data_IF_947781035647
#
_entry.id   IF_947781035647
#
_cell.length_a   1.000
_cell.length_b   1.000
_cell.length_c   1.000
_cell.angle_alpha   90.00
_cell.angle_beta   90.00
_cell.angle_gamma   90.00
#
_symmetry.space_group_name_H-M   'P 1'
#
loop_
_entity.id
_entity.type
_entity.pdbx_description
1 polymer ?
#
# COMPACT_ATOMS: atom_id res chain seq x y z
N UNK A 1 12.01 20.99 -11.98
CA UNK A 1 11.65 20.77 -10.99
C UNK A 1 9.73 21.00 -10.51
N UNK A 2 9.10 20.48 -10.75
CA UNK A 2 7.94 21.12 -11.52
C UNK A 2 6.73 21.12 -10.08
N UNK A 3 6.47 22.23 -10.30
CA UNK A 3 5.36 23.12 -9.22
C UNK A 3 4.54 22.01 -8.51
N UNK A 4 3.97 20.62 -9.24
CA UNK A 4 3.89 19.41 -8.42
C UNK A 4 4.52 18.81 -7.28
N UNK A 5 5.64 18.43 -7.97
CA UNK A 5 6.96 17.73 -7.52
C UNK A 5 7.05 18.17 -5.67
N UNK A 6 7.19 19.76 -6.14
CA UNK A 6 7.25 20.64 -4.99
C UNK A 6 6.32 21.11 -3.89
N UNK A 7 5.15 20.82 -4.41
CA UNK A 7 3.54 20.96 -3.70
C UNK A 7 4.12 19.53 -2.67
N UNK A 8 3.96 18.59 -3.50
CA UNK A 8 4.09 17.18 -3.05
C UNK A 8 5.12 17.10 -1.94
N UNK A 9 5.87 17.43 -2.19
CA UNK A 9 7.50 17.70 -1.20
C UNK A 9 6.65 18.56 -0.30
N UNK A 10 6.31 19.87 -0.09
CA UNK A 10 6.26 20.65 0.77
C UNK A 10 4.58 20.37 1.94
N UNK A 11 3.83 19.54 1.42
CA UNK A 11 2.51 18.61 2.10
C UNK A 11 3.25 17.48 2.74
N UNK A 12 4.41 17.36 2.04
CA UNK A 12 5.17 16.18 3.14
C UNK A 12 5.89 16.73 4.40
N UNK A 13 5.78 17.81 4.60
CA UNK A 13 7.24 18.63 5.50
C UNK A 13 5.87 19.14 7.06
N UNK A 14 4.67 19.62 7.04
CA UNK A 14 4.12 20.31 7.78
C UNK A 14 3.77 19.14 8.82
N UNK A 15 4.16 19.76 9.62
CA UNK A 15 3.69 19.22 11.24
C UNK A 15 2.75 19.10 12.15
N UNK A 16 2.04 17.90 12.53
CA UNK A 16 0.54 17.46 12.68
C UNK A 16 1.21 17.29 14.39
N UNK A 17 0.28 18.19 15.41
CA UNK A 17 0.44 17.53 16.91
C UNK A 17 -0.69 16.91 17.29
N UNK A 18 -0.30 15.80 18.11
CA UNK A 18 -1.23 15.25 18.71
C UNK A 18 -1.10 13.19 18.87
N UNK A 19 -0.22 12.47 18.36
CA UNK A 19 -0.12 11.31 18.50
C UNK A 19 0.55 10.96 20.06
N UNK A 20 -0.43 9.72 20.20
CA UNK A 20 0.41 9.00 21.42
C UNK A 20 0.42 7.75 20.84
N UNK A 21 1.31 7.07 21.78
CA UNK A 21 1.77 5.56 21.82
C UNK A 21 0.47 4.24 21.32
N UNK A 22 -0.87 4.67 22.28
CA UNK A 22 -2.41 4.13 22.47
C UNK A 22 -2.77 4.30 20.86
N UNK A 23 -2.51 5.84 20.00
CA UNK A 23 -3.44 5.98 18.84
C UNK A 23 -2.53 4.61 17.99
N UNK A 24 -1.45 4.04 18.00
CA UNK A 24 -0.41 2.77 16.86
C UNK A 24 -0.78 1.54 17.80
N UNK A 25 -1.59 1.64 18.92
CA UNK A 25 -1.82 0.48 18.91
C UNK A 25 -3.10 -0.10 18.46
N UNK A 26 -4.08 0.84 18.75
CA UNK A 26 -5.43 1.00 18.42
C UNK A 26 -5.24 0.66 17.06
N UNK A 27 -4.53 1.28 16.39
CA UNK A 27 -3.95 1.42 14.64
C UNK A 27 -4.08 -0.35 14.67
N UNK A 28 -2.96 -1.01 15.30
CA UNK A 28 -2.61 -2.29 14.48
C UNK A 28 -3.64 -3.25 15.00
N UNK A 29 -4.33 -3.11 16.25
CA UNK A 29 -5.30 -4.38 16.52
C UNK A 29 -6.52 -4.16 15.26
N UNK A 30 -6.64 -2.64 14.94
CA UNK A 30 -8.13 -2.55 14.16
C UNK A 30 -7.93 -3.02 12.87
N UNK A 31 -6.46 -2.37 12.30
CA UNK A 31 -6.45 -1.85 10.98
C UNK A 31 -5.35 -3.47 10.30
N UNK A 32 -4.80 -3.80 11.26
CA UNK A 32 -3.78 -5.03 10.92
C UNK A 32 -3.48 -6.44 11.39
N UNK A 33 -3.74 -6.23 12.60
CA UNK A 33 -4.69 -8.06 13.13
C UNK A 33 -5.38 -8.79 12.54
N UNK A 34 -6.39 -7.96 11.35
CA UNK A 34 -7.38 -8.94 10.36
C UNK A 34 -6.87 -9.37 9.22
N UNK A 35 -5.34 -8.89 9.23
CA UNK A 35 -4.95 -8.73 7.77
C UNK A 35 -3.86 -10.18 7.77
N UNK A 36 -3.05 -9.83 9.10
CA UNK A 36 -2.41 -11.12 9.27
C UNK A 36 -2.83 -12.14 9.88
N UNK A 37 -4.36 -12.03 10.76
CA UNK A 37 -4.76 -13.26 11.21
C UNK A 37 -6.40 -13.58 10.41
N UNK A 38 -6.10 -13.36 9.04
CA UNK A 38 -7.33 -13.51 8.42
C UNK A 38 -8.15 -15.18 9.41
N UNK A 39 -9.59 -15.24 8.92
CA UNK A 39 -10.07 -16.28 9.66
C UNK A 39 -10.21 -17.17 9.10
N UNK A 40 -9.11 -17.68 8.18
CA UNK A 40 -8.55 -18.74 7.63
C UNK A 40 -7.52 -19.58 7.74
N UNK A 41 -7.56 -20.23 9.00
CA UNK A 41 -6.79 -21.59 9.39
C UNK A 41 -6.10 -21.93 8.23
N UNK A 42 -6.24 -22.20 7.38
CA UNK A 42 -5.70 -22.63 6.30
C UNK A 42 -5.05 -21.90 4.64
N UNK A 43 -4.64 -20.75 4.40
CA UNK A 43 -4.29 -19.90 3.52
C UNK A 43 -3.20 -19.38 3.41
N UNK A 44 -2.44 -19.26 4.66
CA UNK A 44 -1.35 -18.88 4.99
C UNK A 44 0.03 -19.84 4.56
N UNK A 45 -0.69 -21.08 4.71
CA UNK A 45 0.37 -22.10 4.25
C UNK A 45 0.98 -22.48 2.83
N UNK A 46 0.16 -21.53 1.96
CA UNK A 46 0.69 -21.15 0.60
C UNK A 46 1.53 -20.49 0.30
N UNK A 47 1.49 -18.93 1.13
CA UNK A 47 2.32 -17.87 0.77
C UNK A 47 4.21 -18.31 1.10
N UNK A 48 4.12 -19.33 1.42
CA UNK A 48 5.64 -19.63 2.04
C UNK A 48 6.32 -20.74 0.81
N UNK A 49 5.13 -20.96 -0.33
CA UNK A 49 5.54 -21.39 -1.57
C UNK A 49 6.28 -20.48 -2.33
N UNK A 50 6.43 -19.04 -2.17
CA UNK A 50 6.53 -17.94 -3.12
C UNK A 50 7.82 -17.96 -3.63
N UNK A 51 8.48 -17.83 -4.72
CA UNK A 51 10.18 -17.58 -4.61
C UNK A 51 10.66 -16.42 -4.61
N UNK A 52 11.84 -16.38 -4.11
CA UNK A 52 12.23 -15.50 -3.00
C UNK A 52 13.16 -14.64 -4.25
N UNK A 53 13.15 -13.54 -4.15
CA UNK A 53 13.61 -12.57 -5.04
C UNK A 53 14.30 -11.42 -4.98
N UNK A 54 15.10 -10.66 -5.50
CA UNK A 54 15.58 -9.55 -5.01
C UNK A 54 14.82 -8.53 -4.89
N UNK A 55 14.09 -7.87 -3.95
CA UNK A 55 13.01 -7.33 -3.88
C UNK A 55 13.47 -5.43 -3.07
N UNK A 56 13.62 -4.87 -4.35
CA UNK A 56 13.60 -2.94 -3.96
C UNK A 56 12.54 -2.37 -2.64
N UNK A 57 12.85 -1.63 -1.53
CA UNK A 57 12.45 -1.44 -1.14
C UNK A 57 11.32 -0.02 -0.91
N UNK A 58 11.94 0.55 -2.37
CA UNK A 58 10.87 1.51 -2.61
C UNK A 58 10.81 1.96 -3.96
N UNK A 59 10.05 0.94 -4.55
CA UNK A 59 10.18 1.69 -6.06
C UNK A 59 9.14 2.38 -6.48
N UNK A 60 9.50 3.55 -5.93
CA UNK A 60 7.96 5.08 -5.92
C UNK A 60 8.85 5.36 -7.68
N UNK A 61 7.95 6.45 -8.46
CA UNK A 61 8.27 7.36 -9.17
C UNK A 61 9.87 7.77 -9.62
N UNK A 62 10.47 8.52 -8.72
CA UNK A 62 11.74 8.77 -8.83
C UNK A 62 12.65 7.83 -9.08
N UNK A 63 12.52 6.65 -9.10
CA UNK A 63 13.52 5.32 -8.55
C UNK A 63 13.41 4.70 -9.49
N UNK A 64 12.79 5.18 -11.12
CA UNK A 64 12.71 4.90 -12.30
C UNK A 64 13.61 6.00 -13.11
N UNK A 65 14.40 5.35 -13.66
CA UNK A 65 14.83 6.49 -15.12
C UNK A 65 14.00 5.79 -16.42
N UNK A 66 13.66 6.92 -16.84
CA UNK A 66 12.76 6.85 -17.87
C UNK A 66 13.04 7.75 -19.08
N UNK A 67 12.91 6.65 -20.31
CA UNK A 67 13.58 6.88 -21.56
C UNK A 67 12.22 8.16 -21.82
N UNK A 68 12.09 9.52 -22.36
CA UNK A 68 11.71 10.27 -22.54
C UNK A 68 11.14 10.16 -24.02
N UNK A 69 11.55 9.55 -25.06
CA UNK A 69 10.73 9.05 -26.18
C UNK A 69 9.97 8.13 -26.00
N UNK A 70 10.19 7.25 -25.84
CA UNK A 70 9.49 6.09 -25.34
C UNK A 70 8.98 5.63 -24.44
N UNK A 71 8.95 6.42 -23.25
CA UNK A 71 8.02 6.34 -21.80
C UNK A 71 8.59 4.77 -21.29
N UNK A 72 9.55 4.22 -21.51
CA UNK A 72 10.37 2.55 -21.08
C UNK A 72 11.34 2.75 -20.10
N UNK A 73 10.79 2.00 -18.85
CA UNK A 73 11.84 1.89 -17.70
C UNK A 73 13.45 1.71 -18.51
N UNK A 74 14.37 2.38 -18.54
CA UNK A 74 15.83 2.19 -18.66
C UNK A 74 16.48 1.29 -17.60
N UNK A 75 16.68 1.97 -16.23
CA UNK A 75 17.25 1.72 -14.94
C UNK A 75 16.01 1.75 -13.70
N UNK A 76 16.30 1.21 -12.72
CA UNK A 76 16.07 1.22 -11.18
C UNK A 76 17.02 1.85 -10.68
N UNK A 77 17.23 2.76 -10.16
CA UNK A 77 17.88 3.48 -9.52
C UNK A 77 17.39 3.55 -7.65
N UNK A 78 18.85 3.73 -6.38
CA UNK A 78 18.66 3.53 -5.49
C UNK A 78 18.04 2.42 -4.79
N UNK A 79 19.47 1.48 -4.92
CA UNK A 79 19.07 -0.33 -4.23
C UNK A 79 19.28 -0.28 -2.41
N UNK A 80 19.82 1.24 -1.74
CA UNK A 80 19.81 0.95 -0.66
C UNK A 80 18.66 0.62 0.06
N UNK A 81 18.75 -0.81 1.20
CA UNK A 81 17.87 -1.11 1.56
C UNK A 81 17.01 -2.22 1.10
N UNK A 82 17.37 -2.99 -0.05
CA UNK A 82 17.12 -3.85 -1.11
C UNK A 82 17.30 -5.35 -0.10
N UNK A 83 16.46 -6.08 -0.41
CA UNK A 83 16.29 -7.09 0.57
C UNK A 83 15.94 -8.62 -0.02
N UNK A 84 15.88 -10.01 0.03
CA UNK A 84 15.62 -10.98 -0.32
C UNK A 84 14.05 -11.35 0.31
N UNK A 85 13.36 -11.10 -0.24
CA UNK A 85 11.75 -11.39 -0.14
C UNK A 85 10.90 -12.84 -1.07
N UNK A 86 9.77 -12.78 -0.69
CA UNK A 86 9.13 -13.61 -1.49
C UNK A 86 8.64 -12.56 -2.44
N UNK A 87 8.68 -13.14 -3.84
CA UNK A 87 7.62 -12.01 -4.74
C UNK A 87 6.45 -11.78 -4.67
N UNK A 88 6.29 -10.27 -4.85
CA UNK A 88 5.03 -9.61 -4.55
C UNK A 88 5.13 -8.90 -3.37
N UNK A 89 6.52 -8.46 -2.23
CA UNK A 89 6.41 -8.25 -1.04
C UNK A 89 6.80 -6.79 -1.29
N UNK A 90 7.15 -6.33 -2.24
CA UNK A 90 6.89 -4.62 -2.73
C UNK A 90 6.36 -4.27 -3.96
N UNK A 91 5.16 -5.27 -4.09
CA UNK A 91 4.10 -4.85 -4.88
C UNK A 91 3.20 -3.72 -4.69
N UNK A 92 3.34 -3.04 -3.02
CA UNK A 92 2.71 -2.00 -2.65
C UNK A 92 3.42 -1.14 -3.20
N UNK A 93 4.75 -0.77 -3.43
CA UNK A 93 5.29 0.32 -4.11
C UNK A 93 4.58 0.65 -5.70
N UNK A 94 4.36 -0.51 -6.43
CA UNK A 94 3.66 -0.20 -7.62
C UNK A 94 2.40 0.51 -7.77
N UNK A 95 1.60 0.46 -6.45
CA UNK A 95 0.13 1.63 -5.99
C UNK A 95 0.49 3.12 -6.28
N UNK A 96 1.53 3.40 -6.72
CA UNK A 96 2.39 4.88 -6.58
C UNK A 96 2.43 5.09 -8.43
N UNK A 97 2.25 3.92 -9.13
CA UNK A 97 1.53 3.84 -10.73
C UNK A 97 0.12 3.98 -10.80
N UNK A 98 -0.79 3.42 -10.08
CA UNK A 98 -1.94 3.73 -10.36
C UNK A 98 -2.66 4.62 -9.34
N UNK A 99 -2.25 5.19 -8.53
CA UNK A 99 -2.50 6.59 -7.74
C UNK A 99 -1.48 7.15 -7.18
N UNK A 100 -2.21 7.98 -6.05
CA UNK A 100 -1.27 8.79 -5.46
C UNK A 100 -1.90 9.47 -4.02
N UNK A 101 -0.63 9.54 -2.97
CA UNK A 101 -1.42 9.89 -1.38
C UNK A 101 -1.87 11.44 -1.16
N UNK A 102 -3.23 11.31 -1.05
CA UNK A 102 -3.35 13.45 -0.78
C UNK A 102 -3.49 13.41 0.57
N UNK A 103 -3.38 14.63 1.31
CA UNK A 103 -3.84 14.45 2.82
C UNK A 103 -5.18 14.17 2.75
N UNK A 104 -5.99 14.11 2.14
CA UNK A 104 -7.48 13.45 2.54
C UNK A 104 -7.75 12.12 2.10
N UNK A 105 -6.20 11.04 2.17
CA UNK A 105 -6.37 9.45 1.59
C UNK A 105 -5.79 9.49 0.26
N UNK A 106 -5.71 8.31 0.00
CA UNK A 106 -5.09 7.53 -1.62
C UNK A 106 -6.28 7.85 -2.41
N UNK A 107 -6.00 7.87 -3.53
CA UNK A 107 -6.79 8.70 -4.91
C UNK A 107 -6.15 7.83 -6.19
N UNK A 108 -7.10 7.22 -6.35
CA UNK A 108 -7.29 6.59 -8.11
C UNK A 108 -6.87 7.00 -8.91
N UNK A 109 -6.15 6.67 -9.93
CA UNK A 109 -5.76 7.16 -10.84
C UNK A 109 -7.24 6.43 -12.42
N UNK A 110 -7.89 7.22 -13.62
CA UNK A 110 -9.02 6.74 -13.90
C UNK A 110 -8.39 5.07 -14.83
N UNK A 111 -7.24 5.18 -14.64
CA UNK A 111 -6.93 3.60 -15.18
C UNK A 111 -6.49 2.55 -14.57
N UNK A 112 -6.30 2.78 -13.07
CA UNK A 112 -5.91 2.12 -12.58
C UNK A 112 -6.17 0.84 -12.52
N UNK A 113 -7.62 0.37 -12.81
CA UNK A 113 -7.82 -0.78 -13.32
C UNK A 113 -7.24 -1.79 -14.10
N UNK A 114 -7.21 -1.18 -15.26
CA UNK A 114 -6.22 -1.43 -16.09
C UNK A 114 -4.95 -1.77 -15.76
N UNK A 115 -4.29 -0.92 -15.30
CA UNK A 115 -2.75 -0.76 -14.84
C UNK A 115 -2.83 -1.91 -14.06
N UNK A 116 -3.38 -1.89 -12.69
CA UNK A 116 -3.56 -3.29 -12.36
C UNK A 116 -3.52 -4.58 -12.75
N UNK A 117 -4.73 -5.00 -13.49
CA UNK A 117 -4.78 -5.65 -14.44
C UNK A 117 -3.40 -6.58 -15.48
N UNK A 118 -2.91 -4.79 -15.96
CA UNK A 118 -1.44 -5.77 -16.93
C UNK A 118 -0.28 -6.13 -15.98
N UNK A 119 -0.25 -5.29 -14.66
CA UNK A 119 0.92 -5.42 -14.05
C UNK A 119 0.58 -6.98 -13.65
N UNK A 120 -0.94 -7.58 -13.11
CA UNK A 120 -0.75 -8.59 -12.36
C UNK A 120 -0.42 -9.47 -13.85
N UNK A 121 -1.02 -9.53 -14.87
CA UNK A 121 -0.65 -10.09 -16.03
C UNK A 121 1.00 -10.55 -16.40
N UNK A 122 1.55 -8.74 -16.48
CA UNK A 122 3.00 -9.15 -16.71
C UNK A 122 4.16 -9.58 -15.78
N UNK A 123 3.47 -9.48 -14.46
CA UNK A 123 4.25 -10.24 -13.38
C UNK A 123 4.36 -11.72 -13.57
N UNK A 124 2.97 -12.50 -13.70
CA UNK A 124 3.12 -13.47 -13.82
C UNK A 124 3.49 -14.05 -14.91
N UNK A 125 3.39 -13.77 -16.28
CA UNK A 125 3.71 -13.98 -17.48
C UNK A 125 5.36 -14.18 -17.09
N UNK A 126 5.80 -13.50 -16.60
CA UNK A 126 7.08 -13.28 -16.25
C UNK A 126 7.75 -14.28 -14.91
N UNK A 127 6.86 -14.63 -13.83
CA UNK A 127 7.11 -16.21 -13.30
C UNK A 127 6.96 -16.82 -13.59
N UNK A 128 6.01 -17.15 -14.97
CA UNK A 128 5.85 -18.31 -15.87
C UNK A 128 7.22 -18.87 -16.64
N UNK A 129 7.69 -17.92 -17.83
CA UNK A 129 8.99 -17.89 -18.52
C UNK A 129 10.01 -18.85 -17.10
N UNK A 130 10.17 -18.08 -16.09
CA UNK A 130 11.20 -18.70 -15.26
C UNK A 130 10.88 -19.93 -14.68
N UNK A 131 9.74 -20.56 -14.75
CA UNK A 131 9.30 -22.25 -14.50
C UNK A 131 8.70 -22.06 -13.32
N UNK A 132 8.08 -20.85 -12.95
CA UNK A 132 7.50 -20.86 -11.65
C UNK A 132 5.81 -20.65 -12.26
N UNK A 133 5.08 -21.85 -12.95
CA UNK A 133 4.05 -21.56 -13.00
C UNK A 133 2.86 -22.29 -12.06
N UNK A 134 2.02 -21.62 -11.67
CA UNK A 134 1.01 -21.90 -10.91
C UNK A 134 0.72 -21.21 -9.88
N UNK A 135 1.67 -20.10 -9.73
CA UNK A 135 1.28 -18.59 -8.72
C UNK A 135 0.00 -17.74 -9.43
N UNK A 136 -0.53 -17.71 -8.37
CA UNK A 136 -2.05 -16.83 -9.04
C UNK A 136 -1.63 -15.64 -8.07
N UNK A 137 -2.69 -15.02 -8.99
CA UNK A 137 -2.81 -13.18 -8.12
C UNK A 137 -3.17 -13.10 -6.74
N UNK A 138 -4.03 -14.09 -6.23
CA UNK A 138 -4.51 -13.87 -4.83
C UNK A 138 -2.82 -14.68 -4.19
N UNK A 139 -1.84 -14.78 -4.64
CA UNK A 139 -0.98 -15.12 -3.63
C UNK A 139 -0.14 -13.99 -2.97
N UNK A 140 0.28 -13.31 -4.57
CA UNK A 140 0.90 -11.97 -5.10
C UNK A 140 0.09 -11.00 -4.60
N UNK A 141 -1.26 -11.01 -4.12
CA UNK A 141 -1.94 -9.94 -3.30
C UNK A 141 -1.60 -10.29 -1.60
N UNK A 142 -1.95 -11.61 -1.62
CA UNK A 142 -1.64 -11.93 0.06
C UNK A 142 -0.21 -11.72 0.26
N UNK A 143 0.89 -11.57 -0.06
CA UNK A 143 2.25 -11.51 -0.16
C UNK A 143 2.47 -9.85 -0.24
N UNK A 144 1.72 -8.99 -1.01
CA UNK A 144 2.08 -7.93 -1.22
C UNK A 144 1.33 -7.15 0.42
N UNK A 145 0.02 -7.55 0.64
CA UNK A 145 -0.21 -7.84 2.39
C UNK A 145 0.66 -7.50 3.58
N UNK A 146 1.34 -8.77 3.10
CA UNK A 146 2.67 -8.83 4.30
C UNK A 146 3.63 -7.75 3.75
N UNK A 147 4.12 -7.70 2.43
CA UNK A 147 4.85 -6.28 2.14
C UNK A 147 4.14 -5.17 2.85
N UNK A 148 3.53 -4.69 2.79
CA UNK A 148 3.09 -3.40 3.17
C UNK A 148 3.07 -3.50 4.55
N UNK A 149 2.94 -4.38 5.44
CA UNK A 149 3.05 -4.82 6.71
C UNK A 149 4.16 -4.64 7.62
N UNK A 150 5.19 -5.46 6.26
CA UNK A 150 7.22 -5.22 6.87
C UNK A 150 7.28 -4.04 6.31
N UNK A 151 7.21 -3.05 5.40
CA UNK A 151 7.05 -1.57 5.28
C UNK A 151 6.56 -0.41 6.07
N UNK A 152 5.33 -0.78 6.56
CA UNK A 152 4.35 0.23 7.34
C UNK A 152 4.42 -0.24 9.05
N UNK A 153 5.05 -1.21 9.24
CA UNK A 153 4.94 -1.13 10.80
C UNK A 153 6.18 -0.81 11.00
N UNK A 154 7.58 -0.97 10.63
CA UNK A 154 9.03 -0.09 10.73
C UNK A 154 8.74 1.19 10.35
N UNK A 155 7.73 1.46 9.62
CA UNK A 155 7.96 3.35 9.85
C UNK A 155 7.18 3.25 10.43
N UNK A 156 5.59 2.86 11.18
CA UNK A 156 4.92 3.57 12.37
C UNK A 156 5.85 3.15 13.23
N UNK A 157 6.83 2.40 14.12
CA UNK A 157 7.88 2.47 14.78
C UNK A 157 9.16 2.95 15.18
N UNK A 158 9.41 3.51 13.35
CA UNK A 158 10.09 4.33 13.89
C UNK A 158 9.86 6.22 13.58
N UNK A 159 8.69 6.48 13.19
CA UNK A 159 8.56 7.90 13.00
C UNK A 159 7.33 8.33 14.38
N UNK A 160 6.38 7.35 14.57
CA UNK A 160 5.41 7.18 15.61
C UNK A 160 4.39 8.70 15.32
N UNK A 161 3.87 8.56 14.24
CA UNK A 161 3.17 9.78 13.58
C UNK A 161 1.96 9.13 12.48
N UNK A 162 0.88 10.12 12.60
CA UNK A 162 -0.39 9.67 11.83
C UNK A 162 -0.08 9.85 10.89
N UNK A 163 0.91 9.92 10.40
CA UNK A 163 1.31 10.46 8.50
C UNK A 163 1.73 8.97 8.33
N UNK A 164 2.49 8.19 9.17
CA UNK A 164 2.90 7.08 9.15
C UNK A 164 1.74 6.01 8.82
N UNK A 165 0.60 6.18 9.84
CA UNK A 165 -0.58 5.78 10.17
C UNK A 165 -1.74 5.68 8.53
N UNK A 166 -1.17 7.02 8.32
CA UNK A 166 -2.30 7.31 7.24
C UNK A 166 -1.85 6.91 5.84
N UNK A 167 -0.43 6.54 6.09
CA UNK A 167 0.38 5.60 4.73
C UNK A 167 -0.27 4.11 4.82
N UNK A 168 -0.09 3.93 6.14
CA UNK A 168 -0.12 2.80 5.98
C UNK A 168 -2.06 2.02 5.66
N UNK A 169 -2.74 2.98 6.28
CA UNK A 169 -4.10 2.85 6.17
C UNK A 169 -4.67 2.56 4.59
N UNK A 170 -3.99 3.79 3.65
CA UNK A 170 -4.33 4.26 2.25
C UNK A 170 -3.76 2.68 1.45
N UNK A 171 -2.43 2.74 1.91
CA UNK A 171 -2.20 0.94 1.54
C UNK A 171 -2.75 -0.28 1.93
N UNK A 172 -3.59 -0.16 2.64
CA UNK A 172 -4.24 -1.29 3.46
C UNK A 172 -5.48 -1.12 2.65
N UNK A 173 -6.08 0.19 2.28
CA UNK A 173 -7.47 0.24 1.65
C UNK A 173 -7.21 -0.30 0.13
N UNK A 174 -5.81 0.08 -0.26
CA UNK A 174 -5.73 -0.67 -1.90
C UNK A 174 -5.66 -1.73 -1.89
N UNK A 175 -5.71 -2.22 -0.92
CA UNK A 175 -5.56 -4.23 -1.04
C UNK A 175 -7.27 -4.24 -1.90
N UNK A 176 -7.46 -5.38 -3.15
CA UNK A 176 -8.57 -5.55 -3.21
C UNK A 176 -9.23 -6.32 -2.91
N UNK A 177 -8.73 -6.95 -1.78
CA UNK A 177 -10.01 -7.61 -0.76
C UNK A 177 -10.22 -6.99 0.68
N UNK A 178 -9.39 -5.91 0.76
CA UNK A 178 -10.29 -5.01 2.12
C UNK A 178 -11.48 -4.38 1.79
N UNK A 179 -11.98 -3.95 0.53
CA UNK A 179 -12.95 -3.52 0.06
C UNK A 179 -14.47 -3.96 0.72
N UNK A 180 -14.54 -5.61 0.91
CA UNK A 180 -15.68 -6.24 1.60
C UNK A 180 -15.19 -6.33 3.02
N UNK A 181 -13.99 -6.48 3.74
CA UNK A 181 -13.82 -6.41 4.73
C UNK A 181 -14.59 -5.31 5.94
N UNK A 182 -14.35 -4.11 5.13
CA UNK A 182 -14.43 -2.48 5.49
C UNK A 182 -15.83 -2.71 6.10
N UNK A 183 -16.65 -3.03 4.73
CA UNK A 183 -18.18 -2.88 4.87
C UNK A 183 -18.99 -3.72 5.43
N UNK A 184 -18.31 -4.86 6.13
CA UNK A 184 -18.59 -5.75 6.96
C UNK A 184 -18.53 -5.38 8.58
N UNK A 185 -17.41 -4.72 8.72
CA UNK A 185 -16.86 -4.41 10.32
C UNK A 185 -17.79 -3.31 10.61
N UNK A 186 -17.89 -2.23 9.67
CA UNK A 186 -18.49 -0.74 10.08
C UNK A 186 -20.25 -1.46 10.21
N UNK A 187 -21.16 -2.36 9.79
CA UNK A 187 -22.16 -2.69 9.45
C UNK A 187 -22.38 -3.32 11.08
N UNK A 188 -21.35 -4.51 11.36
CA UNK A 188 -21.36 -5.35 12.94
C UNK A 188 -21.02 -4.50 13.91
N UNK A 189 -20.42 -3.00 13.87
CA UNK A 189 -19.93 -1.96 14.96
C UNK A 189 -20.87 -0.42 14.71
N UNK A 190 -21.95 -0.65 14.10
CA UNK A 190 -23.23 0.60 14.57
C UNK A 190 -22.32 1.72 13.75
N UNK A 191 -21.49 1.71 13.25
CA UNK A 191 -21.30 3.47 12.36
C UNK A 191 -21.45 3.21 11.05
N UNK A 192 -22.62 4.40 10.83
CA UNK A 192 -23.06 4.99 9.36
C UNK A 192 -22.41 5.26 9.15
N UNK A 193 -22.02 5.19 8.06
CA UNK A 193 -21.04 5.78 7.32
C UNK A 193 -21.26 7.23 6.65
N UNK A 194 -22.72 7.67 6.97
CA UNK A 194 -23.09 8.71 6.70
C UNK A 194 -22.74 9.85 7.48
N UNK A 195 -22.84 9.56 8.83
CA UNK A 195 -22.70 10.54 10.03
C UNK A 195 -21.10 11.02 10.25
N UNK A 196 -20.21 10.21 9.80
CA UNK A 196 -18.77 10.02 10.41
C UNK A 196 -17.66 10.74 9.33
N UNK A 197 -18.64 10.96 7.83
CA UNK A 197 -18.15 11.92 7.08
C UNK A 197 -18.84 13.28 7.14
N UNK A 198 -20.14 13.49 7.11
CA UNK A 198 -20.50 14.48 7.86
C UNK A 198 -20.20 15.22 8.69
N UNK A 199 -19.42 14.30 10.37
CA UNK A 199 -18.82 14.86 11.34
C UNK A 199 -17.35 15.54 11.24
N UNK A 200 -16.72 14.57 10.05
CA UNK A 200 -14.76 15.51 9.64
C UNK A 200 -15.40 16.33 9.09
N UNK A 201 -16.71 16.39 7.79
CA UNK A 201 -16.58 18.18 7.18
C UNK A 201 -17.26 19.24 8.21
N UNK A 202 -17.92 19.38 9.50
CA UNK A 202 -18.15 19.84 10.33
C UNK A 202 -17.03 20.74 11.20
N UNK A 203 -16.13 19.47 11.27
CA UNK A 203 -14.58 19.95 12.13
C UNK A 203 -13.90 21.15 11.19
N UNK A 204 -13.62 20.88 9.28
CA UNK A 204 -12.71 21.28 9.04
C UNK A 204 -13.24 22.61 8.20
N UNK A 205 -14.26 23.22 8.74
CA UNK A 205 -15.21 24.53 8.46
C UNK A 205 -15.31 25.86 9.66
N UNK A 206 -14.63 25.44 10.86
CA UNK A 206 -15.26 25.80 12.58
C UNK A 206 -13.70 25.99 13.13
N UNK A 207 -12.44 26.14 12.32
CA UNK A 207 -11.16 26.67 12.81
C UNK A 207 -10.54 27.46 11.51
#
# INVERSE_FOLDING_TARGET
MDDYQSLVVAQFFEPLPNLSQESCHQFALHRIAPIVLPNTTGKLCDIATLPVTLAHQDLAPFNYLIDDCTGRVQAVLDWDGALYLPVGSNFHSIDNLFGFMTPSCWQDTEDRKELEEAFYNQALDSLAVKGFSGITKEQLESQKAIGILLYGVERLLRFKNERAEHYLEGYLQALSFMSGFIFSYYISYGWDLDEGVKERRSRVWAE
#
